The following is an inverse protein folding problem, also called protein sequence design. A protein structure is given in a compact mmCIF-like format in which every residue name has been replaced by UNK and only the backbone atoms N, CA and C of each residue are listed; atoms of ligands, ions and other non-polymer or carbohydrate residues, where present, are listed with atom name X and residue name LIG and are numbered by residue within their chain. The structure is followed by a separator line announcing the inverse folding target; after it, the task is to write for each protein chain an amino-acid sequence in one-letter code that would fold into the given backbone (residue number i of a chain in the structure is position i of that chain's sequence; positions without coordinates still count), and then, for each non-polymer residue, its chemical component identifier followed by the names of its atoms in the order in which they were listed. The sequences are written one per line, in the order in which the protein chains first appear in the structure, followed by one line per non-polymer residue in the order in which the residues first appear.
data_IF_305169778779
#
_entry.id   IF_305169778779
#
_cell.length_a   1.000
_cell.length_b   1.000
_cell.length_c   1.000
_cell.angle_alpha   90.00
_cell.angle_beta   90.00
_cell.angle_gamma   90.00
#
_symmetry.space_group_name_H-M   'P 1'
#
loop_
_entity.id
_entity.type
_entity.pdbx_description
1 polymer ?
#
# COMPACT_ATOMS: atom_id res chain seq x y z
N UNK A 1 -19.54 67.44 32.13
CA UNK A 1 -19.71 66.30 32.65
C UNK A 1 -20.15 65.19 31.29
N UNK A 2 -20.22 65.92 30.45
CA UNK A 2 -20.12 64.63 28.69
C UNK A 2 -18.61 64.34 28.21
N UNK A 3 -17.66 65.21 28.48
CA UNK A 3 -16.42 64.68 27.93
C UNK A 3 -15.61 63.65 28.95
N UNK A 4 -16.47 63.63 30.40
CA UNK A 4 -16.11 62.69 31.25
C UNK A 4 -16.65 60.84 31.36
N UNK A 5 -17.73 61.42 30.50
CA UNK A 5 -18.98 59.86 30.20
C UNK A 5 -17.99 59.52 29.37
N UNK A 6 -17.73 60.53 28.01
CA UNK A 6 -17.08 59.91 26.74
C UNK A 6 -15.81 59.09 26.70
N UNK A 7 -14.89 59.85 27.87
CA UNK A 7 -13.95 59.36 28.37
C UNK A 7 -14.12 57.85 28.83
N UNK A 8 -15.04 58.04 29.95
CA UNK A 8 -15.33 56.01 30.28
C UNK A 8 -15.77 55.21 29.39
N UNK A 9 -16.44 55.88 28.47
CA UNK A 9 -16.65 54.91 27.14
C UNK A 9 -15.72 54.88 26.48
N UNK A 10 -14.85 55.21 26.13
CA UNK A 10 -13.75 55.23 25.62
C UNK A 10 -12.84 54.39 26.05
N UNK A 11 -12.19 54.55 27.39
CA UNK A 11 -11.44 53.75 28.54
C UNK A 11 -12.57 52.16 28.37
N UNK A 12 -13.70 52.24 28.29
CA UNK A 12 -14.35 50.45 28.77
C UNK A 12 -14.18 49.96 27.38
N UNK A 13 -14.03 51.02 26.27
CA UNK A 13 -14.36 50.28 24.63
C UNK A 13 -12.89 49.54 24.15
N UNK A 14 -12.24 50.09 24.93
CA UNK A 14 -10.17 49.69 24.62
C UNK A 14 -9.88 48.39 25.87
N UNK A 15 -10.69 48.42 26.68
CA UNK A 15 -10.32 47.17 27.32
C UNK A 15 -10.87 46.07 26.91
N UNK A 16 -12.67 46.13 26.50
CA UNK A 16 -12.95 45.01 25.93
C UNK A 16 -11.88 44.60 24.77
N UNK A 17 -12.03 45.36 23.97
CA UNK A 17 -11.31 45.00 22.91
C UNK A 17 -10.15 44.22 22.96
N UNK A 18 -9.47 44.77 23.97
CA UNK A 18 -7.79 44.10 24.46
C UNK A 18 -8.50 42.67 24.87
N UNK A 19 -9.35 42.93 26.18
CA UNK A 19 -9.93 41.20 26.62
C UNK A 19 -10.33 40.37 25.64
N UNK A 20 -11.07 40.55 24.64
CA UNK A 20 -11.42 39.92 23.57
C UNK A 20 -10.50 39.42 22.50
N UNK A 21 -9.52 40.17 22.10
CA UNK A 21 -7.74 40.04 21.60
C UNK A 21 -7.32 38.69 21.78
N UNK A 22 -7.07 39.03 23.30
CA UNK A 22 -6.08 37.80 24.36
C UNK A 22 -6.80 36.90 24.62
N UNK A 23 -8.29 37.12 24.78
CA UNK A 23 -9.13 35.70 24.74
C UNK A 23 -9.13 34.50 23.65
N UNK A 24 -9.23 35.53 22.18
CA UNK A 24 -9.03 34.44 20.76
C UNK A 24 -7.46 33.92 20.86
N UNK A 25 -6.93 34.90 20.85
CA UNK A 25 -5.69 34.19 20.57
C UNK A 25 -5.09 33.28 21.92
N UNK A 26 -5.62 32.80 22.91
CA UNK A 26 -5.44 31.53 23.74
C UNK A 26 -6.68 30.74 23.48
N UNK A 27 -7.75 30.93 22.88
CA UNK A 27 -8.67 29.63 22.44
C UNK A 27 -7.93 29.21 21.30
N UNK A 28 -7.20 30.10 20.41
CA UNK A 28 -6.80 29.86 18.65
C UNK A 28 -5.57 28.86 19.30
N UNK A 29 -4.31 28.87 20.13
CA UNK A 29 -3.20 28.30 21.00
C UNK A 29 -4.04 27.08 21.21
N UNK A 30 -5.21 26.40 22.37
CA UNK A 30 -5.77 25.37 22.47
C UNK A 30 -6.37 24.96 22.01
N UNK A 31 -6.99 25.42 20.43
CA UNK A 31 -7.71 24.74 19.21
C UNK A 31 -6.44 23.54 18.83
N UNK A 32 -5.29 24.99 18.00
CA UNK A 32 -4.50 24.48 17.84
C UNK A 32 -3.66 22.79 18.46
N UNK A 33 -3.27 22.82 19.55
CA UNK A 33 -3.11 22.17 20.32
C UNK A 33 -4.04 20.86 20.46
N UNK A 34 -5.02 21.12 20.23
CA UNK A 34 -5.86 19.67 20.09
C UNK A 34 -6.19 19.04 19.10
N UNK A 35 -5.75 20.06 17.74
CA UNK A 35 -5.64 19.59 16.15
C UNK A 35 -4.32 18.74 16.54
N UNK A 36 -3.11 18.59 17.13
CA UNK A 36 -2.27 18.12 16.88
C UNK A 36 -2.19 16.64 17.90
N UNK A 37 -2.75 16.47 18.96
CA UNK A 37 -3.60 15.69 19.77
C UNK A 37 -4.33 14.71 19.07
N UNK A 38 -5.21 15.31 18.84
CA UNK A 38 -6.39 14.38 17.46
C UNK A 38 -5.86 13.79 16.40
N UNK A 39 -4.94 14.22 15.30
CA UNK A 39 -4.20 13.56 14.84
C UNK A 39 -3.18 12.53 15.23
N UNK A 40 -2.44 12.79 16.12
CA UNK A 40 -1.90 11.61 16.88
C UNK A 40 -2.54 10.49 17.29
N UNK A 41 -3.77 10.81 18.04
CA UNK A 41 -4.81 10.07 18.40
C UNK A 41 -5.22 8.96 17.72
N UNK A 42 -5.78 9.59 16.59
CA UNK A 42 -6.09 9.01 15.08
C UNK A 42 -5.01 8.00 14.33
N UNK A 43 -3.70 8.48 13.84
CA UNK A 43 -2.91 7.28 14.01
C UNK A 43 -2.47 6.27 14.91
N UNK A 44 -2.55 6.48 16.16
CA UNK A 44 -2.54 5.41 17.09
C UNK A 44 -3.39 4.43 16.65
N UNK A 45 -4.98 5.02 16.95
CA UNK A 45 -6.44 4.21 16.67
C UNK A 45 -6.17 3.30 15.43
N UNK A 46 -5.53 4.03 14.44
CA UNK A 46 -5.81 2.91 13.34
C UNK A 46 -4.55 1.73 13.43
N UNK A 47 -3.52 2.13 14.21
CA UNK A 47 -2.52 1.60 14.38
C UNK A 47 -3.06 0.60 15.04
N UNK A 48 -4.02 0.37 16.39
CA UNK A 48 -4.56 -0.42 17.34
C UNK A 48 -5.04 -0.84 16.24
N UNK A 49 -6.09 -0.37 15.96
CA UNK A 49 -7.12 -1.48 14.61
C UNK A 49 -6.40 -2.21 13.75
N UNK A 50 -5.54 -1.93 13.14
CA UNK A 50 -4.47 -2.91 12.61
C UNK A 50 -3.79 -3.78 13.17
N UNK A 51 -3.54 -3.63 14.43
CA UNK A 51 -2.83 -4.72 15.18
C UNK A 51 -4.00 -5.83 15.87
N UNK A 52 -5.20 -5.41 15.59
CA UNK A 52 -6.14 -6.27 15.83
C UNK A 52 -6.87 -7.11 14.48
N UNK A 53 -7.01 -6.40 13.80
CA UNK A 53 -7.38 -7.26 12.28
C UNK A 53 -6.21 -8.20 12.11
N UNK A 54 -4.92 -7.89 12.26
CA UNK A 54 -3.64 -8.80 11.84
C UNK A 54 -3.53 -10.38 12.77
N UNK A 55 -4.22 -10.29 13.74
CA UNK A 55 -4.63 -11.70 14.38
C UNK A 55 -5.56 -12.38 14.82
N UNK A 56 -6.82 -11.48 13.25
CA UNK A 56 -7.98 -11.76 13.08
C UNK A 56 -7.98 -12.38 11.78
N UNK A 57 -7.13 -12.04 11.29
CA UNK A 57 -7.01 -12.31 9.47
C UNK A 57 -6.68 -13.43 9.35
N UNK A 58 -7.40 -14.59 8.45
CA UNK A 58 -7.49 -15.72 8.17
C UNK A 58 -7.99 -15.83 6.53
N UNK A 59 -7.09 -16.53 5.86
CA UNK A 59 -7.34 -16.29 3.81
C UNK A 59 -7.25 -18.18 4.09
N UNK A 60 -8.98 -18.68 4.19
CA UNK A 60 -8.78 -20.40 4.45
C UNK A 60 -8.46 -21.04 3.46
N UNK A 61 -8.39 -20.38 1.43
CA UNK A 61 -7.87 -20.75 0.67
C UNK A 61 -6.66 -19.60 -0.10
N UNK A 62 -5.40 -19.77 -0.11
CA UNK A 62 -4.81 -18.62 -0.19
C UNK A 62 -4.49 -18.86 -2.14
N UNK A 63 -4.77 -19.56 -3.19
CA UNK A 63 -4.95 -19.70 -4.15
C UNK A 63 -6.26 -19.44 -4.52
N UNK A 64 -7.48 -19.36 -4.34
CA UNK A 64 -8.79 -18.33 -4.59
C UNK A 64 -8.78 -17.35 -4.21
N UNK A 65 -8.16 -16.99 -3.06
CA UNK A 65 -7.91 -15.34 -2.87
C UNK A 65 -7.45 -14.88 -3.77
N UNK A 66 -5.62 -14.96 -4.16
CA UNK A 66 -5.14 -14.76 -5.02
C UNK A 66 -5.53 -14.66 -6.69
N UNK A 67 -6.91 -15.49 -6.92
CA UNK A 67 -7.26 -15.50 -8.24
C UNK A 67 -8.27 -14.65 -8.37
N UNK A 68 -8.97 -14.33 -7.26
CA UNK A 68 -10.35 -13.66 -7.03
C UNK A 68 -9.39 -11.82 -6.68
N UNK A 69 -8.61 -11.76 -6.26
CA UNK A 69 -7.64 -10.42 -5.69
C UNK A 69 -7.28 -10.17 -8.08
N UNK A 70 -6.92 -10.94 -7.95
CA UNK A 70 -5.86 -10.69 -9.82
C UNK A 70 -7.32 -10.53 -10.40
N UNK A 71 -8.31 -11.44 -10.49
CA UNK A 71 -9.25 -11.05 -11.48
C UNK A 71 -9.86 -9.95 -11.36
N UNK A 72 -10.21 -9.00 -10.50
CA UNK A 72 -10.37 -8.03 -10.19
C UNK A 72 -9.68 -6.79 -10.63
N UNK A 73 -8.61 -7.00 -10.83
CA UNK A 73 -7.78 -6.28 -11.40
C UNK A 73 -7.30 -6.28 -13.15
N UNK A 74 -7.25 -7.33 -13.82
CA UNK A 74 -7.25 -8.11 -14.62
C UNK A 74 -8.60 -7.96 -15.25
N UNK A 75 -9.59 -7.86 -14.79
CA UNK A 75 -11.17 -8.15 -15.50
C UNK A 75 -11.68 -9.43 -16.55
N UNK A 76 -10.79 -10.50 -15.67
CA UNK A 76 -11.77 -11.45 -15.96
C UNK A 76 -10.89 -12.28 -15.26
N UNK A 77 -11.69 -13.76 -15.14
CA UNK A 77 -11.56 -15.06 -14.10
C UNK A 77 -10.16 -15.71 -15.04
N UNK A 78 -8.80 -15.30 -14.02
CA UNK A 78 -7.62 -16.44 -14.64
C UNK A 78 -7.76 -17.99 -14.11
N UNK A 79 -8.56 -18.19 -13.28
CA UNK A 79 -8.20 -19.85 -12.92
C UNK A 79 -7.33 -20.21 -12.98
N UNK A 80 -6.33 -19.17 -11.67
CA UNK A 80 -4.72 -19.32 -11.51
C UNK A 80 -4.63 -21.26 -11.01
N UNK A 81 -3.78 -21.95 -12.07
CA UNK A 81 -2.71 -22.81 -11.21
C UNK A 81 -1.56 -22.98 -11.05
N UNK A 82 -0.71 -22.85 -9.85
CA UNK A 82 0.70 -22.63 -9.88
C UNK A 82 1.36 -23.84 -10.66
N UNK A 83 2.45 -23.82 -11.29
CA UNK A 83 3.76 -24.16 -11.88
C UNK A 83 4.34 -24.53 -10.99
N UNK A 84 5.20 -23.29 -10.86
CA UNK A 84 6.56 -23.18 -10.13
C UNK A 84 6.78 -21.92 -9.00
N UNK A 85 7.40 -22.09 -8.29
CA UNK A 85 8.05 -20.93 -7.28
C UNK A 85 8.90 -20.41 -7.40
N UNK A 86 9.69 -19.71 -8.25
CA UNK A 86 10.98 -19.23 -8.00
C UNK A 86 11.63 -18.28 -7.20
N UNK A 87 12.92 -18.25 -6.26
CA UNK A 87 13.26 -17.64 -5.32
C UNK A 87 14.18 -16.36 -5.62
N UNK A 88 15.04 -16.43 -7.06
CA UNK A 88 16.24 -16.20 -7.16
C UNK A 88 15.40 -14.84 -9.16
N UNK A 89 14.96 -14.16 -9.19
CA UNK A 89 14.40 -13.19 -8.37
C UNK A 89 12.67 -14.02 -7.68
N UNK A 90 12.48 -13.59 -6.49
CA UNK A 90 11.39 -14.23 -6.39
C UNK A 90 10.00 -13.72 -7.32
N UNK A 91 9.61 -15.28 -7.47
CA UNK A 91 8.44 -15.11 -8.38
C UNK A 91 7.24 -16.50 -8.16
N UNK A 92 6.17 -15.97 -7.92
CA UNK A 92 5.25 -16.98 -8.26
C UNK A 92 4.95 -17.22 -9.74
N UNK A 93 4.98 -18.45 -10.20
CA UNK A 93 4.72 -18.55 -12.04
C UNK A 93 3.30 -19.52 -11.89
N UNK A 94 2.09 -19.23 -12.68
CA UNK A 94 0.93 -19.67 -12.61
C UNK A 94 0.68 -19.82 -14.45
N UNK A 95 -0.34 -21.01 -14.19
CA UNK A 95 -0.86 -21.12 -15.60
C UNK A 95 -2.04 -20.27 -15.31
N UNK A 96 -2.76 -19.91 -16.43
CA UNK A 96 -4.39 -19.51 -16.70
C UNK A 96 -4.82 -21.42 -16.68
N UNK A 97 -6.13 -21.02 -16.36
CA UNK A 97 -7.06 -22.32 -16.30
C UNK A 97 -7.20 -22.92 -17.86
N UNK A 98 -7.27 -21.77 -18.61
CA UNK A 98 -7.21 -22.36 -20.18
C UNK A 98 -6.23 -22.86 -20.73
N UNK A 99 -5.05 -22.44 -19.98
CA UNK A 99 -3.43 -23.02 -20.82
C UNK A 99 -2.71 -22.04 -21.70
N UNK A 100 -3.64 -21.15 -22.45
CA UNK A 100 -2.87 -20.60 -22.96
C UNK A 100 -2.07 -18.97 -22.32
N UNK A 101 -2.51 -18.49 -21.37
CA UNK A 101 -1.45 -17.40 -20.35
C UNK A 101 -1.00 -17.76 -19.58
N UNK A 102 0.80 -17.42 -19.40
CA UNK A 102 1.34 -17.35 -18.18
C UNK A 102 1.27 -16.11 -17.64
N UNK A 103 1.19 -16.50 -16.21
CA UNK A 103 0.33 -15.54 -15.31
C UNK A 103 2.00 -15.65 -14.24
N UNK A 104 2.84 -14.40 -13.92
CA UNK A 104 3.79 -14.54 -13.15
C UNK A 104 3.34 -13.26 -11.97
N UNK A 105 3.32 -13.73 -10.72
CA UNK A 105 3.43 -12.88 -9.59
C UNK A 105 4.54 -12.42 -8.93
N UNK A 106 5.09 -11.30 -8.96
CA UNK A 106 6.10 -10.94 -8.24
C UNK A 106 6.19 -9.72 -7.59
N UNK A 107 6.73 -9.74 -6.32
CA UNK A 107 6.85 -8.56 -5.44
C UNK A 107 7.96 -6.65 -5.98
N UNK A 108 8.61 -7.36 -7.37
CA UNK A 108 9.70 -6.40 -7.66
C UNK A 108 8.76 -6.29 -8.61
N UNK A 109 9.14 -4.11 -8.43
CA UNK A 109 8.74 -3.58 -9.51
C UNK A 109 9.22 -4.00 -11.04
N UNK A 110 7.95 -3.56 -11.98
CA UNK A 110 9.04 -3.20 -13.43
C UNK A 110 10.39 -2.47 -13.59
N UNK A 111 10.52 -1.58 -12.57
CA UNK A 111 11.76 -0.66 -12.65
C UNK A 111 12.81 -1.44 -11.91
N UNK A 112 12.65 -2.43 -10.94
CA UNK A 112 13.57 -3.03 -10.27
C UNK A 112 14.34 -4.03 -10.82
N UNK A 113 13.19 -5.01 -11.93
CA UNK A 113 13.52 -5.60 -12.77
C UNK A 113 14.72 -5.68 -13.96
N UNK A 114 14.35 -4.26 -14.42
CA UNK A 114 15.05 -3.51 -15.24
C UNK A 114 16.55 -2.85 -14.74
N UNK A 115 16.07 -2.77 -13.45
CA UNK A 115 17.77 -2.43 -12.89
C UNK A 115 18.55 -4.07 -12.54
N UNK A 116 18.14 -4.85 -12.20
CA UNK A 116 18.32 -6.37 -11.92
C UNK A 116 19.00 -6.84 -13.68
N UNK A 117 18.21 -6.47 -14.57
CA UNK A 117 18.78 -6.67 -16.29
C UNK A 117 20.03 -5.83 -16.55
N UNK A 118 19.83 -4.54 -16.18
CA UNK A 118 21.13 -4.03 -16.69
C UNK A 118 22.57 -4.10 -15.29
N UNK A 119 21.93 -4.88 -14.55
CA UNK A 119 23.76 -5.47 -13.52
C UNK A 119 24.21 -6.37 -13.93
N UNK A 120 23.11 -7.33 -14.51
CA UNK A 120 23.26 -8.80 -14.71
C UNK A 120 23.78 -8.91 -16.18
N UNK A 121 24.35 -8.06 -16.77
CA UNK A 121 25.15 -7.67 -18.12
C UNK A 121 26.52 -8.81 -18.45
N UNK A 122 27.05 -9.43 -17.32
CA UNK A 122 28.21 -10.34 -17.60
C UNK A 122 27.36 -11.69 -18.01
N UNK A 123 28.34 -11.89 -19.39
CA UNK A 123 28.09 -12.98 -20.44
C UNK A 123 27.62 -14.62 -19.66
N UNK A 124 28.75 -14.76 -18.39
CA UNK A 124 28.16 -15.78 -17.63
C UNK A 124 26.80 -15.98 -17.05
N UNK A 125 26.63 -14.68 -16.27
CA UNK A 125 25.21 -14.36 -15.54
C UNK A 125 23.86 -14.98 -16.38
N UNK A 126 23.86 -14.34 -17.88
CA UNK A 126 22.64 -14.67 -18.84
C UNK A 126 22.66 -16.50 -18.72
N UNK A 127 23.40 -17.78 -18.33
CA UNK A 127 23.20 -18.92 -18.47
C UNK A 127 22.54 -19.38 -17.28
N UNK A 128 22.55 -18.74 -16.11
CA UNK A 128 22.68 -18.82 -14.50
C UNK A 128 21.16 -18.67 -14.10
N UNK A 129 20.90 -17.66 -14.96
CA UNK A 129 18.96 -16.82 -14.39
C UNK A 129 18.11 -18.10 -15.20
N UNK A 130 17.31 -18.88 -14.99
CA UNK A 130 16.23 -19.74 -15.35
C UNK A 130 14.90 -18.73 -15.21
N UNK A 131 15.39 -17.85 -14.40
CA UNK A 131 13.77 -16.75 -13.79
C UNK A 131 13.04 -15.96 -15.15
N UNK A 132 11.73 -16.46 -15.55
CA UNK A 132 10.94 -16.20 -16.43
C UNK A 132 11.01 -14.13 -16.25
N UNK A 133 11.12 -14.03 -15.13
CA UNK A 133 10.88 -12.48 -14.69
C UNK A 133 11.79 -11.83 -15.81
N UNK A 134 13.10 -11.72 -15.65
CA UNK A 134 14.11 -11.08 -16.06
C UNK A 134 14.36 -11.63 -18.21
N UNK A 135 13.43 -12.46 -18.31
CA UNK A 135 13.33 -12.71 -19.56
C UNK A 135 11.90 -12.47 -20.62
N UNK A 136 11.40 -11.62 -19.73
CA UNK A 136 9.88 -10.88 -19.97
C UNK A 136 10.14 -9.88 -21.29
N UNK A 137 8.91 -10.15 -22.38
CA UNK A 137 8.88 -9.13 -23.45
C UNK A 137 8.84 -7.87 -23.69
N UNK A 138 8.95 -7.03 -24.34
CA UNK A 138 8.60 -5.67 -24.24
C UNK A 138 7.17 -5.34 -24.06
N UNK A 139 6.49 -6.03 -24.51
CA UNK A 139 5.10 -5.95 -24.62
C UNK A 139 4.21 -7.17 -23.61
N UNK A 140 4.66 -7.53 -22.39
CA UNK A 140 4.04 -7.43 -21.50
C UNK A 140 2.91 -7.02 -20.74
N UNK A 141 1.55 -7.46 -20.57
CA UNK A 141 0.63 -6.61 -19.98
C UNK A 141 1.26 -7.05 -18.23
N UNK A 142 1.17 -5.35 -17.84
CA UNK A 142 1.89 -5.16 -16.30
C UNK A 142 0.42 -5.02 -15.70
N UNK A 143 0.30 -5.41 -14.76
CA UNK A 143 -0.64 -5.03 -13.66
C UNK A 143 -0.08 -4.71 -12.11
N UNK A 144 -0.55 -3.98 -11.32
CA UNK A 144 -0.43 -3.96 -9.50
C UNK A 144 -1.07 -4.13 -8.79
N UNK A 145 -1.09 -4.58 -8.33
CA UNK A 145 -2.16 -5.03 -6.74
C UNK A 145 -1.15 -4.15 -5.12
N UNK A 146 -2.53 -3.51 -5.12
CA UNK A 146 -1.93 -2.32 -3.37
C UNK A 146 -3.25 -2.45 -2.95
N UNK A 147 -3.08 -1.99 -1.92
CA UNK A 147 -4.23 -1.67 -0.94
C UNK A 147 -5.23 -0.72 -1.54
N UNK A 148 -4.91 -0.30 -2.38
CA UNK A 148 -5.94 0.74 -3.22
C UNK A 148 -6.89 0.23 -4.28
N UNK A 149 -6.67 -1.05 -4.69
CA UNK A 149 -7.30 -1.57 -5.41
C UNK A 149 -7.67 -2.74 -5.24
N UNK A 150 -7.06 -3.63 -4.44
CA UNK A 150 -6.82 -4.67 -4.09
C UNK A 150 -7.92 -5.07 -2.41
N UNK A 151 -8.08 -3.85 -1.81
CA UNK A 151 -9.02 -4.14 -0.45
C UNK A 151 -7.78 -3.62 0.37
N UNK A 152 -8.42 -3.23 1.09
CA UNK A 152 -7.54 -2.23 2.89
C UNK A 152 -7.05 -3.49 3.74
N UNK A 153 -7.15 -4.67 3.44
CA UNK A 153 -6.47 -5.72 4.38
C UNK A 153 -5.51 -6.23 3.55
N UNK A 154 -5.49 -6.04 2.17
CA UNK A 154 -4.66 -6.84 0.86
C UNK A 154 -2.92 -7.03 1.26
N UNK A 155 -2.47 -5.96 1.86
CA UNK A 155 -1.38 -5.95 2.65
C UNK A 155 -0.79 -7.59 3.60
N UNK A 156 -1.85 -7.40 4.59
CA UNK A 156 -2.36 -8.13 5.76
C UNK A 156 -2.32 -9.46 5.07
N UNK A 157 -3.19 -9.71 4.45
CA UNK A 157 -3.90 -11.26 3.47
C UNK A 157 -2.45 -11.21 2.41
N UNK A 158 -1.84 -10.73 1.94
CA UNK A 158 -0.49 -10.70 0.94
C UNK A 158 0.12 -11.36 1.67
N UNK A 159 0.65 -11.10 2.54
CA UNK A 159 1.80 -11.77 3.47
C UNK A 159 1.47 -13.20 3.65
N UNK A 160 0.05 -13.57 4.38
CA UNK A 160 -0.60 -14.94 4.64
C UNK A 160 -0.89 -15.81 3.56
N UNK A 161 -1.34 -15.43 2.35
CA UNK A 161 -0.97 -15.86 1.00
C UNK A 161 0.13 -15.86 0.41
N UNK A 162 1.27 -15.16 0.62
CA UNK A 162 2.66 -15.71 -0.46
C UNK A 162 3.06 -16.33 0.80
N UNK A 163 3.19 -16.52 2.10
CA UNK A 163 3.72 -17.68 2.50
C UNK A 163 3.36 -18.60 2.71
N UNK A 164 1.79 -18.58 2.51
CA UNK A 164 1.34 -20.23 2.31
C UNK A 164 1.44 -20.61 0.97
N UNK A 165 1.78 -19.93 -0.39
CA UNK A 165 2.15 -20.30 -1.45
C UNK A 165 3.68 -20.45 -1.85
N UNK A 166 4.49 -19.67 -1.26
CA UNK A 166 6.12 -19.93 -1.12
C UNK A 166 6.47 -20.29 -0.47
N UNK A 167 6.56 -20.62 0.83
CA UNK A 167 7.05 -20.80 1.95
C UNK A 167 7.93 -19.32 2.79
N UNK A 168 8.31 -18.47 1.72
CA UNK A 168 8.54 -17.40 2.47
C UNK A 168 7.62 -16.69 3.33
N UNK A 169 8.14 -16.04 4.06
CA UNK A 169 7.42 -14.98 4.86
C UNK A 169 8.01 -14.16 4.39
N UNK A 170 7.24 -12.90 4.50
CA UNK A 170 7.72 -11.18 4.46
C UNK A 170 7.50 -10.28 5.38
N UNK A 171 7.75 -8.97 6.05
CA UNK A 171 7.30 -8.41 6.79
C UNK A 171 6.49 -7.51 6.70
N UNK A 172 7.10 -7.09 5.14
CA UNK A 172 6.15 -5.89 4.57
C UNK A 172 6.26 -6.13 2.97
N UNK A 173 5.19 -6.78 2.61
CA UNK A 173 4.92 -6.62 0.68
C UNK A 173 3.25 -5.44 0.72
N UNK A 174 3.92 -4.47 0.11
CA UNK A 174 2.58 -3.26 0.04
C UNK A 174 2.38 -3.56 -1.41
N UNK A 175 2.64 -4.18 -1.98
CA UNK A 175 2.38 -4.07 -3.67
C UNK A 175 3.11 -6.13 -4.40
N UNK A 176 1.97 -5.84 -5.15
CA UNK A 176 2.33 -7.04 -5.69
C UNK A 176 2.10 -7.59 -7.02
N UNK A 177 3.31 -7.17 -8.56
CA UNK A 177 3.13 -6.48 -9.54
C UNK A 177 2.48 -8.26 -10.34
N UNK A 178 1.78 -7.88 -11.60
CA UNK A 178 1.34 -9.13 -11.87
C UNK A 178 1.96 -8.92 -13.49
N UNK A 179 2.34 -9.70 -13.98
CA UNK A 179 3.12 -9.71 -15.63
C UNK A 179 2.28 -10.71 -16.05
N UNK A 180 1.63 -10.56 -16.76
CA UNK A 180 0.73 -11.56 -18.02
C UNK A 180 1.28 -11.48 -19.47
N UNK A 181 2.08 -12.98 -19.66
CA UNK A 181 2.39 -13.65 -21.13
C UNK A 181 1.33 -13.99 -21.77
N UNK A 182 0.80 -13.39 -22.65
CA UNK A 182 0.43 -14.19 -23.81
C UNK A 182 1.20 -14.92 -24.60
N UNK A 183 1.12 -15.85 -25.54
CA UNK A 183 1.80 -16.84 -26.00
C UNK A 183 1.44 -15.96 -27.49
#
# INVERSE_FOLDING_TARGET
MEILLAIVVASAVIFFGALISMGNERQRKAIDGLREQVVLWAIQDLKIKREHLVQAVQVPDPLDWLNKTASRVCAYDLKLQVLEVVEEPQSLICASGDGDLKVIFSPLSPVDIRRIKSSRQSRLSKFAGQNPLLHLPKSVNIHELSPLNSGHLFDLELGLVWTALTGQSWSTINSLWIYILGN
#
